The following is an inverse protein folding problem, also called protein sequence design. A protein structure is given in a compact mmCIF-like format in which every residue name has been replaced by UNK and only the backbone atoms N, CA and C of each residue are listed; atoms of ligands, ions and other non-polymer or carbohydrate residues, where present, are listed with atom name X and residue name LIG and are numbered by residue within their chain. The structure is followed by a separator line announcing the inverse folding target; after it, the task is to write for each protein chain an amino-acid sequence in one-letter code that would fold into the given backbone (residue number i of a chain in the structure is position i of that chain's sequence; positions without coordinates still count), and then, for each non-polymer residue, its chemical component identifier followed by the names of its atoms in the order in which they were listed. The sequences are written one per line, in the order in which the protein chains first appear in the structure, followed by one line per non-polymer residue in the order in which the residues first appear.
data_IF_751316091482
#
_entry.id   IF_751316091482
#
_cell.length_a   1.000
_cell.length_b   1.000
_cell.length_c   1.000
_cell.angle_alpha   90.00
_cell.angle_beta   90.00
_cell.angle_gamma   90.00
#
_symmetry.space_group_name_H-M   'P 1'
#
loop_
_entity.id
_entity.type
_entity.pdbx_description
1 polymer ?
#
# COMPACT_ATOMS: atom_id res chain seq x y z
N UNK A 1 -11.76 -7.46 -6.34
CA UNK A 1 -13.66 -8.19 -5.72
C UNK A 1 -12.87 -8.68 -4.85
N UNK A 2 -13.04 -8.57 -3.26
CA UNK A 2 -12.87 -9.08 -2.34
C UNK A 2 -13.72 -10.01 -2.36
N UNK A 3 -13.12 -11.51 -2.05
CA UNK A 3 -14.75 -12.94 -2.09
C UNK A 3 -14.71 -12.69 -0.53
N UNK A 4 -15.72 -12.11 0.31
CA UNK A 4 -15.90 -12.55 2.02
C UNK A 4 -16.53 -13.43 1.84
N UNK A 5 -16.03 -14.73 1.21
CA UNK A 5 -16.37 -16.16 1.88
C UNK A 5 -15.99 -16.54 2.96
N UNK A 6 -16.13 -15.91 4.03
CA UNK A 6 -15.27 -16.50 5.66
C UNK A 6 -15.18 -18.01 5.78
N UNK A 7 -14.82 -18.71 4.87
CA UNK A 7 -14.55 -20.35 4.60
C UNK A 7 -13.32 -20.80 3.45
N UNK A 8 -12.48 -20.10 3.35
CA UNK A 8 -11.30 -20.55 2.81
C UNK A 8 -10.49 -21.28 3.63
N UNK A 9 -10.75 -22.43 3.56
CA UNK A 9 -10.01 -23.71 4.72
C UNK A 9 -8.84 -23.40 4.76
N UNK A 10 -7.96 -22.56 4.08
CA UNK A 10 -6.40 -22.19 4.20
C UNK A 10 -5.95 -21.38 5.35
N UNK A 11 -5.14 -21.85 5.83
CA UNK A 11 -5.17 -20.93 7.56
C UNK A 11 -3.89 -20.52 7.33
N UNK A 12 -3.71 -19.37 7.31
CA UNK A 12 -3.04 -17.77 7.29
C UNK A 12 -3.67 -17.25 6.13
N UNK A 13 -4.69 -16.80 5.23
CA UNK A 13 -4.60 -16.52 4.57
C UNK A 13 -6.05 -15.77 4.16
N UNK A 14 -5.69 -14.43 3.79
CA UNK A 14 -6.57 -13.11 3.78
C UNK A 14 -7.10 -12.88 2.55
N UNK A 15 -6.23 -12.62 0.99
CA UNK A 15 -6.96 -12.77 0.20
C UNK A 15 -5.98 -13.32 -0.67
N UNK A 16 -6.65 -13.41 -1.90
CA UNK A 16 -6.14 -13.62 -3.50
C UNK A 16 -6.74 -12.37 -4.05
N UNK A 17 -5.30 -12.38 -4.71
CA UNK A 17 -5.51 -10.43 -6.10
C UNK A 17 -5.46 -10.70 -6.76
N UNK A 18 -5.97 -10.57 -8.32
CA UNK A 18 -5.77 -10.94 -9.54
C UNK A 18 -5.84 -9.73 -10.04
N UNK A 19 -4.83 -9.16 -11.13
CA UNK A 19 -4.99 -7.81 -11.62
C UNK A 19 -4.08 -8.22 -13.24
N UNK A 20 -4.93 -7.47 -14.00
CA UNK A 20 -3.88 -6.81 -15.17
C UNK A 20 -3.97 -5.46 -15.54
N UNK A 21 -3.03 -5.15 -16.64
CA UNK A 21 -3.05 -3.94 -16.68
C UNK A 21 -3.49 -3.76 -17.77
N UNK A 22 -3.88 -2.19 -18.30
CA UNK A 22 -4.90 -1.83 -19.63
C UNK A 22 -3.78 -1.15 -19.79
N UNK A 23 -3.18 0.41 -19.25
CA UNK A 23 -2.35 0.94 -19.62
C UNK A 23 -1.27 1.00 -18.45
N UNK A 24 -0.32 1.23 -18.56
CA UNK A 24 -0.25 2.05 -20.32
C UNK A 24 0.51 1.18 -21.02
N UNK A 25 0.91 1.75 -21.98
CA UNK A 25 1.03 0.40 -23.33
C UNK A 25 2.64 -0.19 -23.08
N UNK A 26 3.55 -0.16 -22.20
CA UNK A 26 4.40 -0.27 -21.63
C UNK A 26 4.34 -1.81 -20.43
N UNK A 27 3.00 -1.91 -19.87
CA UNK A 27 2.68 -2.74 -19.05
C UNK A 27 1.73 -3.51 -19.19
N UNK A 28 0.63 -3.00 -20.51
CA UNK A 28 -0.33 -3.39 -20.66
C UNK A 28 -0.14 -4.96 -21.00
N UNK A 29 -0.92 -5.93 -20.80
CA UNK A 29 -1.50 -7.45 -20.95
C UNK A 29 -0.33 -8.03 -19.77
N UNK A 30 0.43 -7.37 -19.08
CA UNK A 30 1.15 -7.75 -17.36
C UNK A 30 -0.25 -8.13 -16.88
N UNK A 31 -0.35 -9.60 -16.15
CA UNK A 31 -0.86 -9.95 -15.21
C UNK A 31 -0.45 -10.16 -13.96
N UNK A 32 -0.76 -9.83 -12.77
CA UNK A 32 -0.25 -10.43 -12.04
C UNK A 32 -1.05 -10.62 -11.04
N UNK A 33 -0.24 -11.87 -9.74
CA UNK A 33 -1.60 -13.09 -8.95
C UNK A 33 -0.50 -12.74 -7.49
N UNK A 34 -1.51 -11.96 -6.64
CA UNK A 34 -0.71 -12.15 -4.67
C UNK A 34 -1.66 -12.92 -4.17
N UNK A 35 -0.83 -13.71 -3.75
CA UNK A 35 -1.17 -14.67 -2.62
C UNK A 35 -0.92 -13.86 -0.93
N UNK A 36 -2.12 -13.30 -0.46
CA UNK A 36 -1.62 -12.20 0.50
C UNK A 36 -2.17 -13.43 1.79
N UNK A 37 -0.87 -13.00 2.98
CA UNK A 37 -1.32 -13.94 4.72
C UNK A 37 -1.35 -12.88 5.08
N UNK A 38 -2.63 -13.55 6.13
CA UNK A 38 -2.69 -12.58 7.55
C UNK A 38 -1.40 -12.15 8.30
N UNK A 39 -0.88 -13.13 8.88
CA UNK A 39 0.50 -13.57 9.31
C UNK A 39 1.81 -13.56 8.20
N UNK A 40 2.09 -12.18 7.73
CA UNK A 40 3.40 -12.01 7.16
C UNK A 40 4.65 -12.06 7.79
N UNK A 41 4.97 -12.68 8.46
CA UNK A 41 6.10 -12.93 9.31
C UNK A 41 6.17 -14.63 8.96
N UNK A 42 5.12 -15.55 9.63
CA UNK A 42 5.14 -16.32 9.23
C UNK A 42 5.61 -17.02 8.35
N UNK A 43 4.57 -16.41 7.14
CA UNK A 43 4.20 -17.14 5.74
C UNK A 43 4.72 -15.99 4.74
N UNK A 44 5.80 -15.42 4.03
CA UNK A 44 6.06 -14.02 3.37
C UNK A 44 4.89 -14.29 2.30
N UNK A 45 4.02 -12.91 1.75
CA UNK A 45 3.58 -12.25 0.68
C UNK A 45 3.95 -13.13 -0.57
N UNK A 46 3.71 -14.06 -1.06
CA UNK A 46 3.57 -15.05 -2.73
C UNK A 46 3.06 -13.82 -3.67
N UNK A 47 4.00 -13.73 -4.99
CA UNK A 47 3.35 -12.99 -6.14
C UNK A 47 3.85 -13.73 -7.39
N UNK A 48 3.37 -13.83 -8.24
CA UNK A 48 3.65 -13.88 -9.54
C UNK A 48 3.12 -13.29 -11.26
N UNK A 49 4.10 -12.95 -11.57
CA UNK A 49 3.81 -11.77 -12.69
C UNK A 49 3.57 -12.50 -14.29
N UNK A 50 3.09 -12.66 -14.98
CA UNK A 50 2.82 -12.65 -16.55
C UNK A 50 3.14 -11.89 -17.19
N UNK A 51 4.71 -11.99 -18.12
CA UNK A 51 4.77 -10.80 -18.94
C UNK A 51 4.48 -10.80 -20.00
N UNK A 52 3.31 -10.02 -20.95
CA UNK A 52 2.85 -10.56 -22.16
C UNK A 52 3.89 -10.94 -23.55
N UNK A 53 5.03 -9.86 -23.32
CA UNK A 53 6.02 -9.65 -24.29
C UNK A 53 6.68 -11.18 -23.96
N UNK A 54 6.82 -11.77 -22.90
CA UNK A 54 7.75 -12.74 -22.61
C UNK A 54 6.63 -14.39 -23.18
N UNK A 55 5.14 -14.01 -22.49
CA UNK A 55 4.60 -14.83 -22.69
C UNK A 55 4.95 -16.24 -21.44
N UNK A 56 5.23 -15.53 -20.26
CA UNK A 56 5.95 -16.91 -19.36
C UNK A 56 5.66 -15.95 -17.63
N UNK A 57 5.22 -16.72 -17.23
CA UNK A 57 5.24 -16.61 -15.50
C UNK A 57 6.42 -16.46 -14.60
N UNK A 58 6.75 -16.00 -13.89
CA UNK A 58 7.43 -15.45 -13.08
C UNK A 58 7.25 -14.99 -11.64
N UNK A 59 7.85 -16.27 -10.66
CA UNK A 59 7.59 -15.53 -9.05
C UNK A 59 8.23 -14.07 -9.00
N UNK A 60 7.91 -13.49 -8.61
CA UNK A 60 8.14 -12.03 -7.74
C UNK A 60 8.80 -12.53 -6.21
N UNK A 61 9.98 -12.44 -6.04
CA UNK A 61 10.85 -12.77 -5.13
C UNK A 61 10.94 -11.67 -3.91
N UNK A 62 10.83 -10.41 -4.43
CA UNK A 62 10.94 -9.24 -3.57
C UNK A 62 9.76 -8.06 -3.04
N UNK A 63 8.42 -9.04 -2.49
CA UNK A 63 7.14 -8.17 -2.84
C UNK A 63 7.08 -8.28 -1.17
N UNK A 64 7.56 -8.68 -0.26
CA UNK A 64 7.80 -8.36 1.17
C UNK A 64 7.56 -7.57 1.83
N UNK A 65 8.73 -6.73 1.33
CA UNK A 65 9.27 -4.99 2.15
C UNK A 65 9.49 -4.47 0.88
N UNK A 66 10.95 -3.53 0.66
CA UNK A 66 11.01 -2.24 -0.39
C UNK A 66 11.39 -2.77 -1.25
N UNK A 67 11.11 -3.82 -1.66
CA UNK A 67 10.66 -4.57 -3.32
C UNK A 67 9.96 -2.93 -4.22
N UNK A 68 10.78 -2.51 -5.25
CA UNK A 68 9.49 -1.71 -6.22
C UNK A 68 8.83 -1.92 -6.70
N UNK A 69 7.46 -1.46 -6.29
CA UNK A 69 6.24 -1.57 -7.01
C UNK A 69 6.16 -1.23 -8.68
N UNK A 70 5.89 -1.75 -9.55
CA UNK A 70 6.05 -2.04 -10.65
C UNK A 70 4.91 -1.11 -11.51
N UNK A 71 5.21 -0.16 -12.40
CA UNK A 71 4.45 1.00 -12.29
C UNK A 71 4.33 2.75 -11.41
N UNK A 72 5.52 2.51 -10.67
CA UNK A 72 5.46 3.44 -9.40
C UNK A 72 6.72 4.12 -10.08
N UNK A 73 7.31 3.74 -11.34
CA UNK A 73 8.83 4.44 -11.70
C UNK A 73 9.58 4.69 -10.37
N UNK A 74 9.66 3.47 -9.47
CA UNK A 74 10.66 3.48 -8.10
C UNK A 74 9.76 4.14 -6.37
N UNK A 75 9.07 5.12 -7.30
CA UNK A 75 8.09 6.25 -6.08
C UNK A 75 7.40 5.52 -5.13
N UNK A 76 7.27 3.79 -5.12
CA UNK A 76 6.60 3.19 -3.87
C UNK A 76 6.85 1.95 -3.95
N UNK A 77 7.35 1.89 -2.59
CA UNK A 77 7.62 -0.28 -2.00
C UNK A 77 6.18 -0.97 -2.25
N UNK A 78 6.75 -2.05 -2.22
CA UNK A 78 5.79 -3.01 -2.33
C UNK A 78 5.30 -3.10 -0.97
N UNK A 79 5.45 -2.61 0.48
CA UNK A 79 5.04 -2.41 1.61
C UNK A 79 4.23 -1.08 1.70
N UNK A 80 4.65 -0.35 0.67
CA UNK A 80 3.31 1.03 1.22
C UNK A 80 2.24 0.66 0.53
N UNK A 81 1.61 0.08 0.04
CA UNK A 81 0.30 -0.55 -0.57
C UNK A 81 -0.52 -0.42 0.86
N UNK A 82 -1.69 0.25 0.58
CA UNK A 82 -2.59 1.02 1.88
C UNK A 82 -2.04 1.60 3.02
N UNK A 83 -0.87 2.19 2.36
CA UNK A 83 -0.52 3.04 3.59
C UNK A 83 0.81 2.21 4.32
N UNK A 84 0.51 1.17 4.72
CA UNK A 84 1.10 -0.06 5.08
C UNK A 84 0.86 -1.47 5.18
N UNK A 85 1.60 -1.93 4.12
CA UNK A 85 0.91 -3.50 3.86
C UNK A 85 2.61 -4.42 3.88
N UNK A 86 3.22 -4.63 5.02
CA UNK A 86 4.42 -5.45 4.84
C UNK A 86 4.73 -5.69 6.29
N UNK A 87 5.17 -7.01 6.56
CA UNK A 87 5.76 -7.46 8.05
C UNK A 87 6.60 -6.53 8.67
N UNK A 88 5.82 -6.45 9.80
CA UNK A 88 6.87 -5.92 11.22
C UNK A 88 7.97 -5.81 11.97
N UNK A 89 8.61 -7.19 11.09
CA UNK A 89 9.54 -7.84 11.91
C UNK A 89 11.12 -7.23 11.86
N UNK A 90 11.26 -6.21 10.89
CA UNK A 90 12.46 -5.68 10.25
C UNK A 90 12.70 -4.31 11.60
N UNK A 91 11.53 -3.94 12.25
CA UNK A 91 11.48 -2.54 12.57
C UNK A 91 11.35 -2.87 14.32
N UNK A 92 11.79 -2.39 14.99
CA UNK A 92 11.20 -1.44 16.15
C UNK A 92 10.23 -0.93 16.51
N UNK A 93 9.19 -1.30 17.45
CA UNK A 93 8.22 -0.12 16.91
C UNK A 93 7.58 0.79 18.70
N UNK A 94 7.32 1.85 18.33
CA UNK A 94 7.09 2.51 19.59
C UNK A 94 5.92 3.14 19.69
N UNK A 95 4.83 3.04 20.26
CA UNK A 95 3.52 4.16 20.37
C UNK A 95 3.94 4.83 21.12
N UNK A 96 4.05 6.41 20.39
CA UNK A 96 4.60 7.96 21.29
C UNK A 96 3.30 8.43 20.88
N UNK A 97 1.75 7.58 21.26
CA UNK A 97 0.89 8.43 21.86
C UNK A 97 0.07 8.82 21.46
N UNK A 98 -0.90 9.71 21.18
CA UNK A 98 -2.31 10.59 20.20
C UNK A 98 -2.03 11.94 19.74
N UNK A 99 -2.03 11.99 18.90
CA UNK A 99 -2.22 13.46 18.31
C UNK A 99 -3.81 14.13 17.46
N UNK A 100 -3.74 15.23 17.36
CA UNK A 100 -4.91 16.04 16.89
C UNK A 100 -4.27 16.23 15.90
N UNK A 101 -5.13 16.15 14.34
CA UNK A 101 -4.46 16.42 13.37
C UNK A 101 -5.12 16.33 12.12
N UNK A 102 -4.74 17.24 10.86
CA UNK A 102 -5.73 17.62 10.04
C UNK A 102 -5.12 16.39 8.92
N UNK A 103 -6.64 16.30 8.53
CA UNK A 103 -5.95 15.18 7.23
C UNK A 103 -6.99 15.49 5.68
N UNK A 104 -6.18 14.91 5.34
CA UNK A 104 -7.34 14.81 3.71
C UNK A 104 -8.50 13.55 4.02
N UNK A 105 -9.79 14.18 4.14
CA UNK A 105 -11.02 12.76 4.89
C UNK A 105 -12.07 13.06 4.14
N UNK A 106 -13.23 12.11 3.81
CA UNK A 106 -14.37 12.77 3.06
C UNK A 106 -14.16 13.06 1.91
N UNK A 107 -12.92 13.13 1.56
CA UNK A 107 -12.88 14.05 -0.24
C UNK A 107 -13.62 13.62 -1.18
N UNK A 108 -14.60 13.24 -1.44
CA UNK A 108 -15.53 13.45 -2.16
C UNK A 108 -15.39 13.92 -3.60
N UNK A 109 -15.09 14.76 -3.78
CA UNK A 109 -14.80 16.09 -4.86
C UNK A 109 -13.75 15.26 -5.59
N UNK A 110 -12.73 15.17 -4.94
CA UNK A 110 -11.59 14.23 -6.29
C UNK A 110 -11.69 12.99 -6.84
N UNK A 111 -12.73 12.46 -6.47
CA UNK A 111 -13.49 11.29 -7.31
C UNK A 111 -14.52 11.69 -8.37
N UNK A 112 -14.87 13.24 -8.74
CA UNK A 112 -15.61 13.69 -9.89
C UNK A 112 -14.62 13.36 -10.95
N UNK A 113 -15.83 12.43 -11.71
CA UNK A 113 -15.25 11.89 -13.08
C UNK A 113 -15.08 13.28 -14.12
N UNK A 114 -15.17 14.31 -13.95
CA UNK A 114 -15.32 15.85 -15.08
C UNK A 114 -13.99 16.43 -14.46
N UNK A 115 -13.24 16.20 -13.28
CA UNK A 115 -11.73 16.60 -12.78
C UNK A 115 -10.58 15.88 -13.85
N UNK A 116 -10.13 16.31 -14.72
CA UNK A 116 -8.86 15.74 -14.99
C UNK A 116 -7.52 16.71 -13.97
N UNK A 117 -6.51 15.53 -14.61
CA UNK A 117 -5.14 15.66 -13.42
C UNK A 117 -4.93 17.17 -13.09
N UNK A 118 -4.95 17.60 -14.19
CA UNK A 118 -3.99 19.19 -13.94
C UNK A 118 -5.65 20.21 -13.40
N UNK A 119 -6.21 19.82 -12.96
CA UNK A 119 -7.48 20.24 -12.32
C UNK A 119 -6.97 20.14 -10.55
N UNK A 120 -6.62 18.67 -10.33
CA UNK A 120 -5.88 18.47 -8.90
C UNK A 120 -4.78 18.40 -8.69
N UNK A 121 -3.84 18.23 -9.77
CA UNK A 121 -2.69 18.15 -9.21
C UNK A 121 -2.26 19.79 -9.54
N UNK A 122 -0.96 19.78 -8.40
CA UNK A 122 -0.74 21.44 -8.76
C UNK A 122 0.95 21.41 -8.17
N UNK A 123 2.16 22.11 -8.50
CA UNK A 123 2.98 22.03 -7.99
C UNK A 123 3.91 21.85 -6.41
N UNK A 124 3.66 20.83 -6.24
CA UNK A 124 3.68 20.53 -4.82
C UNK A 124 2.91 20.11 -4.00
N UNK A 125 1.57 20.34 -4.54
CA UNK A 125 0.59 19.50 -3.70
C UNK A 125 -1.10 19.31 -4.77
N UNK A 126 -1.71 18.77 -4.00
CA UNK A 126 -2.82 18.59 -4.46
C UNK A 126 -3.98 19.72 -4.18
N UNK A 127 -4.62 20.03 -5.14
CA UNK A 127 -5.16 21.62 -5.29
C UNK A 127 -6.72 21.37 -4.22
N UNK A 128 -6.34 22.47 -2.73
CA UNK A 128 -6.99 22.26 -1.81
C UNK A 128 -8.75 22.10 -1.99
N UNK A 129 -9.22 22.91 -2.97
CA UNK A 129 -10.35 23.84 -3.34
C UNK A 129 -11.22 22.00 -3.47
N UNK A 130 -10.18 20.97 -3.81
CA UNK A 130 -10.70 19.98 -4.36
C UNK A 130 -11.01 18.84 -2.99
N UNK A 131 -9.93 18.93 -1.77
CA UNK A 131 -9.47 18.53 -0.76
C UNK A 131 -10.84 18.85 0.74
N UNK A 132 -10.97 17.91 1.05
CA UNK A 132 -11.81 18.62 2.22
C UNK A 132 -11.10 17.95 3.57
N UNK A 133 -10.46 18.52 4.65
CA UNK A 133 -9.30 18.08 5.56
C UNK A 133 -10.22 18.26 6.92
N UNK A 134 -10.09 17.13 7.69
CA UNK A 134 -11.39 17.06 9.46
C UNK A 134 -9.75 17.19 10.00
N UNK A 135 -10.49 17.68 11.33
CA UNK A 135 -9.51 17.17 12.12
C UNK A 135 -9.87 15.53 12.95
N UNK A 136 -8.84 15.13 13.14
CA UNK A 136 -8.81 13.52 13.58
C UNK A 136 -7.93 13.41 14.71
N UNK A 137 -8.22 12.61 15.97
CA UNK A 137 -7.19 11.74 16.77
C UNK A 137 -6.16 10.79 16.21
N UNK A 138 -5.04 10.78 15.94
CA UNK A 138 -4.00 9.69 15.73
C UNK A 138 -3.51 9.01 16.44
N UNK A 139 -3.30 7.86 16.24
CA UNK A 139 -2.64 7.16 17.40
C UNK A 139 -0.92 7.48 16.04
N UNK A 140 0.14 7.55 16.69
CA UNK A 140 1.21 7.30 16.37
C UNK A 140 2.22 6.44 16.61
N UNK A 141 2.41 5.77 16.01
CA UNK A 141 3.73 4.69 15.65
C UNK A 141 4.78 4.99 15.53
N UNK A 142 5.90 5.05 15.47
CA UNK A 142 7.19 5.18 15.01
C UNK A 142 8.07 3.70 15.02
N UNK A 143 8.43 3.37 13.50
CA UNK A 143 8.82 2.23 13.29
C UNK A 143 10.38 2.50 13.15
N UNK A 144 11.64 2.23 13.80
CA UNK A 144 13.16 2.27 13.47
C UNK A 144 13.23 0.83 13.49
N UNK A 145 14.26 0.84 12.23
CA UNK A 145 14.87 -0.29 11.48
C UNK A 145 16.01 -0.90 12.56
N UNK A 146 15.70 -2.23 12.86
CA UNK A 146 16.73 -3.22 13.47
C UNK A 146 17.90 -2.91 13.25
N UNK A 147 19.08 -3.13 14.06
CA UNK A 147 20.66 -3.33 13.45
C UNK A 147 20.69 -4.70 12.26
N UNK A 148 21.38 -4.80 11.68
CA UNK A 148 21.72 -5.82 10.75
C UNK A 148 20.17 -5.94 9.97
N UNK A 149 19.33 -5.15 9.69
CA UNK A 149 18.25 -5.13 9.04
C UNK A 149 18.23 -4.31 7.65
N UNK A 150 17.63 -4.35 6.59
CA UNK A 150 18.19 -3.92 5.24
C UNK A 150 16.60 -3.36 5.10
N UNK A 151 16.40 -2.19 4.53
CA UNK A 151 15.18 -1.66 4.01
C UNK A 151 15.78 0.20 3.71
N UNK A 152 15.08 -0.16 2.26
CA UNK A 152 15.46 1.64 1.80
C UNK A 152 14.81 2.56 2.60
N UNK A 153 13.71 2.56 3.62
CA UNK A 153 13.59 3.35 5.20
C UNK A 153 14.13 2.89 6.56
N UNK A 154 15.24 3.50 6.95
CA UNK A 154 15.53 3.57 8.46
C UNK A 154 14.90 3.73 9.60
N UNK A 155 13.54 4.98 8.86
CA UNK A 155 12.44 5.17 10.05
C UNK A 155 11.23 5.24 9.38
N UNK A 156 10.10 4.82 9.92
CA UNK A 156 8.82 4.91 9.60
C UNK A 156 7.96 5.67 10.79
N UNK A 157 7.31 6.56 10.43
CA UNK A 157 6.28 7.33 11.47
C UNK A 157 4.71 7.29 10.95
N UNK A 158 3.89 6.01 11.29
CA UNK A 158 2.56 6.04 11.08
C UNK A 158 1.18 6.71 11.72
N UNK A 159 0.89 7.50 11.32
CA UNK A 159 -0.76 8.08 11.86
C UNK A 159 -1.78 7.08 11.54
N UNK A 160 -2.17 6.47 12.59
CA UNK A 160 -3.34 5.71 12.24
C UNK A 160 -4.43 6.24 12.96
N UNK A 161 -5.85 6.29 12.29
CA UNK A 161 -6.68 7.17 12.70
C UNK A 161 -7.46 6.16 13.69
N UNK A 162 -7.95 7.15 15.06
CA UNK A 162 -8.57 6.55 15.98
C UNK A 162 -9.63 5.51 15.59
N UNK A 163 -10.38 5.98 14.95
CA UNK A 163 -11.94 5.43 14.95
C UNK A 163 -12.01 4.19 13.67
N UNK A 164 -11.35 4.44 12.51
CA UNK A 164 -11.36 3.81 11.95
C UNK A 164 -10.01 2.59 11.71
N UNK A 165 -8.99 2.97 12.21
CA UNK A 165 -7.72 2.30 12.29
C UNK A 165 -6.74 2.11 11.20
N UNK A 166 -6.96 3.10 10.02
CA UNK A 166 -6.37 3.27 8.85
C UNK A 166 -5.32 4.15 9.18
N UNK A 167 -4.13 3.95 8.60
CA UNK A 167 -3.10 4.61 7.49
C UNK A 167 -3.64 6.08 7.28
N UNK A 168 -3.01 7.30 7.68
CA UNK A 168 -3.49 8.22 7.58
C UNK A 168 -2.48 9.19 6.73
#
# INVERSE_FOLDING_TARGET
ILAQDGESGEPNRLFYALGYFTEPATLRGTIFLVHEPVDQVAEQRSAWIYNSGQRRVRRAPDLAYDGINDGSEGMLTTDQVDGYNGAPDRYEWQLLGKREIYVPYNTYKLSDKTLKYKDIIQPKSINPDHVRYELHRAWVVEGTLKPGQRHIYGKRTLYLDEDSWSVL
#
